data_IF_586749787036
#
_entry.id   IF_586749787036
#
_cell.length_a   1.000
_cell.length_b   1.000
_cell.length_c   1.000
_cell.angle_alpha   90.00
_cell.angle_beta   90.00
_cell.angle_gamma   90.00
#
_symmetry.space_group_name_H-M   'P 1'
#
loop_
_entity.id
_entity.type
_entity.pdbx_description
1 polymer ?
#
# COMPACT_ATOMS: atom_id res chain seq x y z
N UNK A 1 -8.51 4.33 -9.35
CA UNK A 1 -7.90 3.80 -10.80
C UNK A 1 -8.09 4.97 -12.07
N UNK A 2 -8.95 5.73 -12.05
CA UNK A 2 -9.11 7.11 -12.79
C UNK A 2 -7.76 7.87 -12.47
N UNK A 3 -7.76 8.32 -10.73
CA UNK A 3 -6.45 9.49 -10.15
C UNK A 3 -5.29 8.16 -10.35
N UNK A 4 -5.13 7.06 -10.73
CA UNK A 4 -3.63 6.77 -10.59
C UNK A 4 -3.24 7.06 -11.56
N UNK A 5 -4.32 6.94 -13.45
CA UNK A 5 -4.31 6.41 -14.62
C UNK A 5 -3.74 8.17 -14.50
N UNK A 6 -4.33 9.04 -14.05
CA UNK A 6 -4.42 10.51 -14.21
C UNK A 6 -2.71 10.98 -14.44
N UNK A 7 -2.45 10.10 -12.58
CA UNK A 7 -1.09 10.99 -11.98
C UNK A 7 0.04 10.72 -13.36
N UNK A 8 -0.36 8.91 -13.52
CA UNK A 8 0.98 8.86 -14.15
C UNK A 8 1.15 9.15 -15.88
N UNK A 9 -0.25 9.68 -16.52
CA UNK A 9 -0.23 10.37 -17.58
C UNK A 9 0.43 11.80 -17.61
N UNK A 10 0.31 12.52 -16.38
CA UNK A 10 0.75 13.93 -16.29
C UNK A 10 1.78 13.61 -15.86
N UNK A 11 2.36 12.71 -14.99
CA UNK A 11 4.15 12.70 -14.57
C UNK A 11 4.73 12.68 -16.05
N UNK A 12 4.24 11.97 -16.95
CA UNK A 12 5.05 11.37 -18.23
C UNK A 12 4.97 12.82 -19.33
N UNK A 13 4.08 13.76 -18.94
CA UNK A 13 4.11 14.94 -20.07
C UNK A 13 4.42 16.14 -18.49
N UNK A 14 4.88 16.65 -18.22
CA UNK A 14 4.82 17.54 -17.41
C UNK A 14 4.14 18.94 -17.91
N UNK A 15 5.33 19.08 -19.58
CA UNK A 15 4.91 20.15 -20.04
C UNK A 15 3.06 20.47 -20.16
N UNK A 16 2.38 19.57 -19.77
CA UNK A 16 0.95 19.89 -20.71
C UNK A 16 0.09 19.92 -19.34
N UNK A 17 -0.51 21.06 -19.20
CA UNK A 17 -1.68 21.42 -18.32
C UNK A 17 -2.82 20.41 -18.00
N UNK A 18 -2.83 19.27 -16.89
CA UNK A 18 -3.94 18.77 -16.68
C UNK A 18 -4.58 19.29 -16.03
N UNK A 19 -5.98 18.81 -15.43
CA UNK A 19 -7.08 19.22 -14.32
C UNK A 19 -8.11 17.98 -14.46
N UNK A 20 -8.35 17.03 -13.19
CA UNK A 20 -9.27 16.39 -13.21
C UNK A 20 -9.96 17.10 -12.28
N UNK A 21 -11.43 16.62 -12.84
CA UNK A 21 -12.86 17.30 -12.21
C UNK A 21 -13.58 15.91 -12.08
N UNK A 22 -14.50 16.03 -10.81
CA UNK A 22 -15.30 15.35 -9.91
C UNK A 22 -16.52 15.28 -9.80
N UNK A 23 -17.77 15.13 -9.90
CA UNK A 23 -19.03 15.65 -9.21
C UNK A 23 -18.82 16.89 -8.98
N UNK A 24 -18.48 17.56 -10.07
CA UNK A 24 -18.47 19.12 -10.27
C UNK A 24 -17.01 19.66 -9.46
N UNK A 25 -16.83 19.30 -8.46
CA UNK A 25 -15.38 19.71 -7.84
C UNK A 25 -14.06 19.41 -8.54
N UNK A 26 -13.28 20.56 -8.59
CA UNK A 26 -11.95 19.92 -9.35
C UNK A 26 -11.04 19.41 -8.24
N UNK A 27 -10.50 17.99 -8.50
CA UNK A 27 -9.60 17.24 -8.03
C UNK A 27 -7.79 17.66 -7.92
N UNK A 28 -7.74 17.84 -9.19
CA UNK A 28 -6.10 18.40 -9.84
C UNK A 28 -6.94 19.43 -10.72
N UNK A 29 -5.52 20.15 -10.50
CA UNK A 29 -4.84 21.24 -11.30
C UNK A 29 -3.46 21.50 -11.34
N UNK A 30 -3.03 20.64 -12.57
CA UNK A 30 -1.81 20.67 -12.74
C UNK A 30 -1.58 21.03 -13.87
N UNK A 31 -0.25 22.47 -13.31
CA UNK A 31 0.31 23.74 -14.40
C UNK A 31 1.20 23.07 -15.18
N UNK A 32 1.31 23.41 -15.74
CA UNK A 32 2.32 23.08 -17.37
C UNK A 32 3.98 23.36 -16.26
N UNK A 33 4.58 22.69 -16.64
CA UNK A 33 5.77 23.08 -15.50
C UNK A 33 7.18 21.76 -16.44
N UNK A 34 8.33 21.82 -15.38
CA UNK A 34 9.51 20.63 -15.11
C UNK A 34 8.53 19.35 -14.51
N UNK A 35 9.60 18.38 -14.88
CA UNK A 35 9.08 16.99 -13.70
C UNK A 35 9.14 17.32 -12.43
N UNK A 36 10.79 18.06 -11.77
CA UNK A 36 10.30 18.06 -10.59
C UNK A 36 8.91 19.21 -10.06
N UNK A 37 8.43 19.89 -11.01
CA UNK A 37 7.41 21.24 -10.34
C UNK A 37 6.34 19.79 -10.31
N UNK A 38 5.83 19.42 -11.59
CA UNK A 38 4.92 18.50 -11.22
C UNK A 38 4.91 17.51 -10.52
N UNK A 39 6.26 16.72 -10.09
CA UNK A 39 5.66 15.61 -9.17
C UNK A 39 5.58 16.62 -7.45
N UNK A 40 5.85 17.64 -7.14
CA UNK A 40 5.96 18.89 -6.22
C UNK A 40 4.56 19.26 -6.19
N UNK A 41 3.83 19.21 -7.22
CA UNK A 41 2.39 19.98 -7.75
C UNK A 41 1.21 18.24 -7.16
N UNK A 42 1.91 17.25 -7.37
CA UNK A 42 0.89 15.64 -7.09
C UNK A 42 1.55 15.72 -5.72
N UNK A 43 2.75 15.58 -4.88
CA UNK A 43 3.05 15.15 -3.98
C UNK A 43 2.62 15.94 -2.86
N UNK A 44 2.94 17.35 -2.84
CA UNK A 44 2.91 18.61 -2.24
C UNK A 44 4.03 19.41 -1.88
N UNK A 45 4.26 20.76 -1.61
CA UNK A 45 5.00 21.10 -1.72
C UNK A 45 6.26 21.20 -0.42
N UNK A 46 6.48 20.23 0.51
CA UNK A 46 6.62 20.13 1.14
C UNK A 46 8.05 18.76 0.49
N UNK A 47 7.96 17.96 -0.74
CA UNK A 47 8.47 17.30 -1.01
C UNK A 47 9.64 18.22 -2.25
N UNK A 48 9.60 19.39 -2.79
CA UNK A 48 10.61 20.48 -3.05
C UNK A 48 12.02 20.39 -3.24
N UNK A 49 12.21 20.21 -1.55
CA UNK A 49 13.54 20.63 -0.97
C UNK A 49 14.09 18.41 -0.58
N UNK A 50 13.04 17.96 -1.14
CA UNK A 50 13.14 16.47 -0.69
C UNK A 50 13.26 15.41 -1.77
N UNK A 51 13.65 15.86 -3.45
CA UNK A 51 13.64 15.27 -3.96
C UNK A 51 14.99 15.19 -4.59
N UNK A 52 15.60 14.00 -5.07
CA UNK A 52 17.27 14.14 -5.33
C UNK A 52 17.06 13.80 -7.08
N UNK A 53 17.94 14.55 -7.22
CA UNK A 53 17.85 14.09 -9.09
C UNK A 53 18.54 12.98 -9.58
N UNK A 54 18.09 11.90 -9.94
CA UNK A 54 18.60 11.04 -10.89
C UNK A 54 19.22 11.37 -11.91
N UNK A 55 20.34 11.30 -12.63
CA UNK A 55 20.45 11.04 -14.14
C UNK A 55 22.28 10.63 -14.16
N UNK A 56 21.80 9.34 -15.27
CA UNK A 56 22.92 9.08 -15.62
C UNK A 56 22.62 8.59 -17.06
N UNK A 57 23.64 8.69 -18.10
CA UNK A 57 23.68 8.58 -19.72
C UNK A 57 24.87 7.47 -19.97
N UNK A 58 24.84 6.02 -20.91
CA UNK A 58 25.48 5.54 -21.29
C UNK A 58 24.92 5.36 -22.47
N UNK A 59 26.02 4.79 -23.92
CA UNK A 59 26.00 4.23 -24.93
C UNK A 59 24.43 3.83 -25.07
N UNK A 60 24.11 2.66 -24.31
CA UNK A 60 23.17 1.68 -24.33
C UNK A 60 21.55 2.11 -23.44
N UNK A 61 21.70 3.35 -22.61
CA UNK A 61 20.39 3.90 -22.09
C UNK A 61 20.54 5.32 -21.04
N UNK A 62 19.49 5.58 -20.92
CA UNK A 62 19.40 6.94 -20.11
C UNK A 62 18.67 6.53 -19.03
N UNK A 63 19.06 7.06 -18.14
CA UNK A 63 18.23 7.17 -17.30
C UNK A 63 17.84 8.82 -16.19
N UNK A 64 16.59 9.35 -16.52
CA UNK A 64 16.97 10.26 -15.28
C UNK A 64 15.46 10.35 -14.74
N UNK A 65 15.34 11.59 -14.08
CA UNK A 65 14.01 11.66 -12.96
C UNK A 65 14.67 11.79 -11.79
N UNK A 66 13.66 11.70 -10.54
CA UNK A 66 13.97 11.67 -8.97
C UNK A 66 13.74 10.75 -7.89
N UNK A 67 14.40 11.07 -7.46
CA UNK A 67 13.95 9.84 -6.11
C UNK A 67 13.84 10.44 -5.04
N UNK A 68 13.03 10.55 -3.99
CA UNK A 68 12.70 11.14 -2.69
C UNK A 68 13.97 10.45 -2.17
N UNK A 69 14.50 11.20 -0.93
CA UNK A 69 15.77 11.40 0.42
C UNK A 69 14.66 10.26 1.16
N UNK A 70 15.87 9.10 1.93
CA UNK A 70 15.08 8.62 2.66
C UNK A 70 14.47 8.65 4.22
N UNK A 71 13.88 9.76 4.48
CA UNK A 71 13.48 10.30 4.85
C UNK A 71 11.66 10.54 4.52
N UNK A 72 11.59 10.52 3.20
CA UNK A 72 10.51 10.33 2.32
C UNK A 72 10.01 8.85 2.13
N UNK A 73 10.80 7.73 2.57
CA UNK A 73 10.11 6.50 2.49
C UNK A 73 8.49 6.59 3.32
N UNK A 74 7.57 5.47 2.76
CA UNK A 74 6.45 5.41 3.43
C UNK A 74 6.11 3.94 3.79
N UNK A 75 5.65 3.77 4.37
CA UNK A 75 5.25 1.99 4.85
C UNK A 75 3.91 1.88 3.73
N UNK A 76 3.30 2.79 3.21
CA UNK A 76 2.45 2.11 1.61
C UNK A 76 3.44 2.43 0.62
N UNK A 77 2.63 1.80 -0.35
CA UNK A 77 3.29 1.73 -1.95
C UNK A 77 2.41 2.68 -2.60
N UNK A 78 2.89 4.10 -3.15
CA UNK A 78 1.69 4.41 -4.15
C UNK A 78 2.84 5.79 -5.02
N UNK A 79 3.72 6.07 -5.23
CA UNK A 79 4.92 7.04 -4.98
C UNK A 79 5.95 6.43 -6.17
N UNK A 80 6.04 5.07 -6.46
CA UNK A 80 6.81 4.20 -6.96
C UNK A 80 6.32 4.36 -9.11
N UNK A 81 7.44 4.80 -9.50
CA UNK A 81 6.71 5.40 -11.08
C UNK A 81 8.17 5.12 -12.00
N UNK A 82 7.88 4.09 -12.74
CA UNK A 82 8.75 3.79 -13.56
C UNK A 82 8.43 4.05 -15.39
N UNK A 83 9.16 4.42 -16.04
CA UNK A 83 8.67 5.23 -17.48
C UNK A 83 9.63 4.74 -18.53
N UNK A 84 9.55 3.80 -19.25
CA UNK A 84 10.24 3.34 -20.65
C UNK A 84 10.16 4.44 -21.78
N UNK A 85 10.75 5.23 -22.36
CA UNK A 85 9.92 5.56 -23.41
C UNK A 85 9.09 6.45 -23.35
N UNK A 86 8.86 7.44 -22.19
CA UNK A 86 7.55 7.79 -21.85
C UNK A 86 6.43 6.79 -21.46
N UNK A 87 6.43 5.69 -21.56
CA UNK A 87 5.47 4.46 -21.16
C UNK A 87 5.48 4.56 -19.51
N UNK A 88 4.54 4.41 -19.09
CA UNK A 88 4.53 3.85 -17.34
C UNK A 88 4.68 2.22 -17.78
N UNK A 89 5.54 1.79 -16.80
CA UNK A 89 5.22 0.46 -16.43
C UNK A 89 5.45 -0.21 -15.34
N UNK A 90 5.24 -1.23 -14.97
CA UNK A 90 5.39 -2.24 -13.67
C UNK A 90 6.44 -2.88 -14.06
N UNK A 91 7.41 -3.07 -12.82
CA UNK A 91 8.59 -4.37 -12.99
C UNK A 91 8.88 -4.11 -11.67
N UNK A 92 8.55 -5.46 -11.09
CA UNK A 92 8.75 -5.61 -9.93
C UNK A 92 10.78 -6.13 -9.31
N UNK A 93 11.29 -6.45 -10.81
CA UNK A 93 12.58 -6.39 -10.73
C UNK A 93 13.36 -5.16 -10.52
N UNK A 94 12.93 -4.05 -11.23
CA UNK A 94 12.96 -3.28 -11.51
C UNK A 94 13.11 -2.41 -10.19
N UNK A 95 12.00 -2.08 -9.76
CA UNK A 95 11.67 -1.80 -8.66
C UNK A 95 12.80 -2.68 -6.99
N UNK A 96 13.08 -3.73 -7.07
CA UNK A 96 13.70 -4.57 -6.00
C UNK A 96 14.94 -3.94 -6.77
N UNK A 97 15.40 -3.75 -7.82
CA UNK A 97 16.98 -2.56 -8.20
C UNK A 97 16.96 -1.40 -7.14
N UNK A 98 15.83 -0.25 -7.30
CA UNK A 98 15.52 0.84 -6.50
C UNK A 98 15.72 0.19 -4.47
N UNK A 99 14.80 -0.88 -4.27
CA UNK A 99 15.01 -0.90 -2.82
C UNK A 99 16.07 -1.57 -2.42
N UNK A 100 17.12 -1.91 -3.14
CA UNK A 100 18.39 -2.55 -2.87
C UNK A 100 19.29 -1.15 -2.42
N UNK A 101 19.13 0.04 -3.70
CA UNK A 101 20.05 1.12 -3.94
C UNK A 101 19.79 1.83 -2.41
N UNK A 102 18.29 1.57 -1.88
CA UNK A 102 18.09 2.48 -0.33
C UNK A 102 18.46 1.46 0.95
N UNK A 103 18.93 0.33 0.16
CA UNK A 103 19.13 -0.67 1.49
C UNK A 103 20.42 -0.24 2.20
N UNK A 104 20.01 -0.48 4.15
CA UNK A 104 20.31 0.37 4.83
C UNK A 104 19.89 1.97 5.36
N UNK A 105 19.07 2.07 4.31
CA UNK A 105 19.37 3.81 4.56
C UNK A 105 17.26 4.37 5.07
N UNK A 106 17.00 2.96 4.73
CA UNK A 106 15.55 3.28 5.09
C UNK A 106 15.06 1.91 6.04
N UNK A 107 14.03 1.87 6.74
CA UNK A 107 13.42 0.49 7.56
C UNK A 107 13.06 -0.42 6.18
N UNK A 108 13.02 -1.67 7.09
CA UNK A 108 12.67 -2.58 5.35
C UNK A 108 11.14 -3.07 5.25
N UNK A 109 10.28 -2.10 5.96
CA UNK A 109 8.91 -2.35 5.80
C UNK A 109 8.75 -0.91 5.33
N UNK A 110 9.38 -0.09 4.37
CA UNK A 110 9.05 1.14 3.97
C UNK A 110 9.41 0.91 2.69
N UNK A 111 8.82 1.88 1.71
CA UNK A 111 9.02 1.80 0.35
C UNK A 111 9.66 3.26 -0.28
N UNK A 112 11.00 3.85 -0.90
CA UNK A 112 10.94 4.98 -1.10
C UNK A 112 10.15 5.44 -2.49
N UNK A 113 10.08 7.01 -2.77
CA UNK A 113 9.84 7.59 -3.38
C UNK A 113 10.44 7.48 -4.47
N UNK A 114 9.77 7.20 -5.98
CA UNK A 114 10.74 7.20 -7.17
C UNK A 114 9.73 7.91 -8.45
N UNK A 115 10.30 8.55 -9.53
CA UNK A 115 9.27 9.16 -10.83
C UNK A 115 10.88 8.96 -11.17
N UNK A 116 11.09 7.90 -12.45
CA UNK A 116 11.72 7.38 -13.17
C UNK A 116 12.01 6.80 -14.37
N UNK A 117 12.48 7.54 -15.27
CA UNK A 117 12.19 7.19 -16.67
C UNK A 117 13.31 6.69 -17.36
N UNK A 118 13.48 6.29 -18.57
CA UNK A 118 14.14 5.05 -18.91
C UNK A 118 14.17 5.10 -20.01
N UNK A 119 14.91 5.73 -21.00
CA UNK A 119 15.01 6.06 -22.49
C UNK A 119 15.67 5.16 -23.14
N UNK A 120 15.66 4.13 -23.87
CA UNK A 120 16.52 2.88 -24.69
C UNK A 120 16.13 2.88 -25.93
N UNK A 121 16.51 2.38 -26.91
CA UNK A 121 16.57 1.98 -27.99
C UNK A 121 15.29 0.71 -28.28
N UNK A 122 14.38 1.73 -29.08
CA UNK A 122 13.03 0.37 -29.10
C UNK A 122 12.69 -1.39 -29.38
N UNK A 123 14.38 -1.47 -30.42
CA UNK A 123 14.78 -2.69 -30.64
C UNK A 123 14.91 -3.67 -29.53
N UNK A 124 15.20 -3.22 -28.26
CA UNK A 124 16.03 -4.19 -27.02
C UNK A 124 14.69 -4.14 -25.92
N UNK A 125 13.37 -4.33 -26.56
CA UNK A 125 12.17 -3.89 -25.85
C UNK A 125 11.12 -4.94 -26.38
N UNK A 126 10.61 -5.82 -25.72
CA UNK A 126 9.08 -6.34 -26.18
C UNK A 126 7.98 -5.74 -24.83
N UNK A 127 7.18 -5.02 -25.66
CA UNK A 127 6.33 -4.87 -25.26
C UNK A 127 5.08 -5.52 -24.96
N UNK A 128 4.77 -6.70 -25.59
CA UNK A 128 3.72 -7.53 -26.28
C UNK A 128 3.75 -8.55 -24.92
N UNK A 129 4.12 -8.71 -23.93
CA UNK A 129 3.82 -9.74 -22.72
C UNK A 129 2.77 -9.76 -21.97
N UNK A 130 2.20 -8.55 -21.76
CA UNK A 130 0.60 -8.55 -21.08
C UNK A 130 0.05 -7.99 -22.06
N UNK A 131 -1.53 -7.98 -21.80
CA UNK A 131 -2.46 -7.78 -22.63
C UNK A 131 -2.80 -5.83 -21.95
N UNK A 132 -2.22 -5.65 -20.89
CA UNK A 132 -2.29 -4.32 -20.16
C UNK A 132 -1.07 -3.10 -20.88
N UNK A 133 -0.25 -4.25 -21.23
CA UNK A 133 1.00 -3.64 -22.21
C UNK A 133 1.31 -2.61 -20.78
N UNK A 134 1.03 -2.73 -19.52
CA UNK A 134 2.27 -2.73 -18.82
C UNK A 134 3.60 -2.75 -18.15
N UNK A 135 3.66 -4.05 -18.44
CA UNK A 135 4.73 -5.04 -18.12
C UNK A 135 6.14 -5.05 -19.63
N UNK A 136 7.35 -4.73 -19.55
CA UNK A 136 7.71 -5.02 -20.84
C UNK A 136 8.90 -6.05 -20.47
N UNK A 137 9.79 -6.53 -21.34
CA UNK A 137 10.77 -7.58 -21.23
C UNK A 137 11.86 -6.71 -22.06
N UNK A 138 12.59 -6.18 -21.31
CA UNK A 138 13.82 -6.13 -21.82
C UNK A 138 15.01 -7.54 -22.46
N UNK A 139 15.71 -7.02 -23.28
CA UNK A 139 16.35 -8.00 -23.94
C UNK A 139 17.39 -8.38 -23.16
N UNK A 140 18.13 -7.39 -21.88
CA UNK A 140 19.09 -7.55 -21.44
C UNK A 140 18.91 -6.38 -19.38
N UNK A 141 17.70 -7.39 -19.10
CA UNK A 141 17.00 -7.26 -18.11
C UNK A 141 18.22 -7.31 -16.79
N UNK A 142 19.27 -7.91 -16.68
CA UNK A 142 20.53 -7.81 -15.67
C UNK A 142 21.05 -5.88 -15.75
N UNK A 143 21.59 -5.78 -16.83
CA UNK A 143 22.41 -4.50 -17.23
C UNK A 143 21.11 -3.43 -16.91
N UNK A 144 19.95 -3.10 -17.13
CA UNK A 144 19.14 -2.43 -17.14
C UNK A 144 19.13 -2.33 -15.11
N UNK A 145 19.06 -3.57 -14.65
CA UNK A 145 19.18 -3.57 -13.14
C UNK A 145 19.63 -2.98 -12.51
N UNK A 146 21.13 -3.16 -13.10
CA UNK A 146 22.87 -2.58 -12.56
C UNK A 146 22.73 -1.26 -12.65
N UNK A 147 22.13 -0.67 -13.62
CA UNK A 147 22.11 1.03 -13.84
C UNK A 147 21.28 1.91 -13.17
N UNK A 148 20.25 0.94 -13.03
CA UNK A 148 19.10 1.98 -11.87
C UNK A 148 19.45 1.57 -10.99
N UNK A 149 19.42 0.41 -10.28
CA UNK A 149 20.48 0.56 -8.68
C UNK A 149 21.61 1.63 -8.38
N UNK A 150 22.80 1.71 -9.77
CA UNK A 150 23.79 2.07 -9.60
C UNK A 150 23.41 3.80 -9.40
N UNK A 151 22.80 4.04 -10.71
CA UNK A 151 22.38 5.72 -10.76
C UNK A 151 21.59 6.38 -9.53
N UNK A 152 20.85 5.54 -8.94
CA UNK A 152 20.24 5.67 -7.76
C UNK A 152 21.28 6.40 -6.33
N UNK A 153 21.95 4.91 -6.34
CA UNK A 153 23.01 5.13 -5.27
C UNK A 153 23.60 6.03 -5.70
N UNK A 154 24.46 6.33 -6.51
CA UNK A 154 24.89 7.76 -7.03
C UNK A 154 24.46 9.27 -6.93
N UNK A 155 23.26 8.85 -7.42
CA UNK A 155 22.77 10.22 -6.64
C UNK A 155 22.08 10.56 -5.42
N UNK A 156 22.40 9.14 -4.64
CA UNK A 156 22.17 9.47 -2.93
C UNK A 156 23.51 9.72 -2.63
N UNK A 157 24.28 8.88 -3.00
CA UNK A 157 25.63 9.82 -2.21
C UNK A 157 26.18 10.88 -2.83
N UNK A 158 25.92 11.26 -3.94
CA UNK A 158 26.26 12.70 -4.19
C UNK A 158 25.90 13.80 -2.78
N UNK A 159 23.92 13.48 -2.73
CA UNK A 159 23.28 14.10 -1.75
C UNK A 159 23.98 14.09 -0.22
N UNK A 160 24.66 12.94 0.27
CA UNK A 160 24.77 12.50 1.03
C UNK A 160 26.20 13.59 1.62
N UNK A 161 27.12 13.75 0.45
CA UNK A 161 28.57 14.73 0.55
C UNK A 161 28.04 16.14 0.26
N UNK A 162 26.97 16.51 -0.22
CA UNK A 162 26.43 17.98 -0.08
C UNK A 162 25.96 18.20 1.07
N UNK A 163 26.85 19.49 2.02
CA UNK A 163 25.89 19.95 3.28
C UNK A 163 25.03 20.87 2.42
N UNK A 164 23.40 20.51 2.89
CA UNK A 164 22.26 21.30 2.45
C UNK A 164 22.58 22.58 3.36
N UNK A 165 23.44 23.47 2.71
CA UNK A 165 22.80 24.94 3.25
C UNK A 165 21.95 25.48 2.52
N UNK A 166 20.37 25.05 3.00
CA UNK A 166 18.79 25.79 2.34
C UNK A 166 19.42 27.38 2.80
N UNK A 167 19.73 27.91 1.49
CA UNK A 167 19.72 29.19 0.99
C UNK A 167 18.29 29.13 0.42
N UNK A 168 16.91 29.74 0.57
CA UNK A 168 16.11 29.65 -0.21
C UNK A 168 16.25 30.78 -1.42
N UNK A 169 16.83 30.52 -2.33
CA UNK A 169 17.28 30.75 -3.51
C UNK A 169 15.94 31.66 -4.22
N UNK A 170 16.17 32.86 -3.89
CA UNK A 170 14.79 33.46 -4.42
C UNK A 170 14.64 33.25 -5.95
N UNK A 171 13.82 33.60 -6.21
CA UNK A 171 13.18 32.85 -8.00
C UNK A 171 14.22 34.19 -8.77
N UNK A 172 14.79 35.32 -8.43
CA UNK A 172 15.57 35.77 -9.11
C UNK A 172 17.00 35.63 -9.62
N UNK A 173 17.61 34.74 -8.42
CA UNK A 173 18.66 34.18 -8.91
C UNK A 173 19.04 32.99 -9.56
N UNK A 174 18.31 32.37 -10.38
CA UNK A 174 17.70 31.68 -11.15
C UNK A 174 18.16 32.06 -12.96
N UNK A 175 17.88 33.14 -13.10
CA UNK A 175 18.68 34.34 -13.95
C UNK A 175 19.89 34.50 -14.20
N UNK A 176 20.59 34.34 -13.23
CA UNK A 176 22.61 34.50 -13.67
C UNK A 176 22.71 33.12 -14.61
N UNK A 177 23.70 33.72 -15.40
CA UNK A 177 24.47 32.94 -16.79
C UNK A 177 25.53 32.25 -15.95
N UNK A 178 25.65 32.10 -14.91
CA UNK A 178 26.50 31.33 -14.32
C UNK A 178 26.06 29.68 -14.03
N UNK A 179 24.88 29.49 -14.40
CA UNK A 179 24.63 28.02 -13.86
C UNK A 179 24.53 27.53 -15.48
N UNK A 180 24.57 28.12 -16.52
CA UNK A 180 24.68 27.09 -17.55
C UNK A 180 25.80 26.97 -18.62
N UNK A 181 26.72 26.97 -18.00
CA UNK A 181 28.32 26.79 -17.99
C UNK A 181 28.32 25.40 -18.27
N UNK A 182 29.03 24.49 -19.48
CA UNK A 182 29.30 23.23 -19.41
C UNK A 182 30.58 23.02 -18.43
N UNK A 183 30.71 22.04 -17.84
CA UNK A 183 31.99 21.72 -17.35
C UNK A 183 33.08 21.28 -18.35
N UNK A 184 34.63 22.18 -17.86
CA UNK A 184 35.52 22.30 -18.45
C UNK A 184 36.03 21.43 -18.36
N UNK A 185 37.02 20.80 -19.76
CA UNK A 185 38.04 19.41 -19.77
C UNK A 185 38.60 19.17 -18.82
N UNK A 186 39.04 20.01 -17.63
CA UNK A 186 39.95 19.92 -16.53
C UNK A 186 39.27 18.85 -15.70
N UNK A 187 37.82 19.23 -15.14
CA UNK A 187 36.76 18.49 -14.63
C UNK A 187 36.77 17.18 -14.91
N UNK A 188 36.49 16.83 -16.59
CA UNK A 188 36.69 15.48 -16.77
C UNK A 188 37.74 14.40 -16.66
N UNK A 189 38.96 14.86 -16.30
CA UNK A 189 39.76 14.15 -15.75
C UNK A 189 40.32 13.74 -14.33
N UNK A 190 39.26 14.83 -13.51
CA UNK A 190 39.27 13.53 -12.46
C UNK A 190 37.82 13.26 -11.82
N UNK A 191 37.11 13.21 -12.79
CA UNK A 191 35.85 11.59 -12.54
C UNK A 191 36.27 10.68 -13.59
N UNK A 192 37.13 10.40 -14.27
CA UNK A 192 37.87 9.10 -15.14
C UNK A 192 38.51 8.56 -14.18
N UNK A 193 39.17 9.15 -13.14
CA UNK A 193 40.30 8.65 -12.21
C UNK A 193 39.03 7.60 -11.20
N UNK A 194 38.16 7.74 -10.69
CA UNK A 194 37.34 6.95 -10.01
C UNK A 194 37.55 5.57 -10.19
N UNK A 195 37.93 4.74 -9.61
CA UNK A 195 38.27 3.55 -9.59
C UNK A 195 36.71 2.68 -10.16
N UNK A 196 35.57 3.18 -10.09
CA UNK A 196 33.96 2.60 -11.00
C UNK A 196 34.10 2.72 -12.32
N UNK A 197 34.56 4.15 -12.49
CA UNK A 197 34.57 3.77 -13.87
C UNK A 197 35.62 3.07 -14.88
N UNK A 198 36.42 2.73 -14.46
CA UNK A 198 37.44 1.70 -14.87
C UNK A 198 36.90 0.37 -14.86
N UNK A 199 36.23 0.02 -13.62
CA UNK A 199 35.61 -1.36 -13.64
C UNK A 199 34.48 -1.32 -14.71
N UNK A 200 33.76 -0.74 -15.09
CA UNK A 200 32.72 -0.38 -16.26
C UNK A 200 33.19 -0.57 -17.74
N UNK A 201 34.30 -0.22 -18.04
CA UNK A 201 34.75 -0.25 -19.31
C UNK A 201 35.86 -1.12 -19.64
N UNK A 202 35.85 -2.24 -18.99
CA UNK A 202 36.59 -3.32 -19.15
C UNK A 202 35.53 -4.63 -19.59
N UNK A 203 36.25 -4.92 -21.15
CA UNK A 203 35.88 -5.80 -21.66
C UNK A 203 34.97 -7.22 -21.21
N UNK A 204 35.79 -7.73 -20.13
CA UNK A 204 35.93 -8.61 -19.62
C UNK A 204 34.95 -9.25 -18.23
N UNK A 205 33.61 -8.63 -18.33
CA UNK A 205 32.37 -8.62 -16.71
C UNK A 205 31.97 -10.00 -16.78
N UNK A 206 32.46 -11.01 -17.46
CA UNK A 206 31.57 -12.16 -17.67
C UNK A 206 32.26 -13.35 -16.33
N UNK A 207 32.90 -12.48 -15.38
CA UNK A 207 33.36 -13.70 -14.42
C UNK A 207 33.10 -13.04 -12.82
N UNK A 208 32.47 -11.96 -12.71
CA UNK A 208 32.29 -11.53 -11.72
C UNK A 208 31.10 -11.67 -10.63
N UNK A 209 30.02 -12.78 -11.67
CA UNK A 209 28.75 -12.79 -10.71
C UNK A 209 28.71 -14.50 -10.48
N UNK A 210 29.66 -14.91 -9.57
CA UNK A 210 29.63 -16.09 -8.69
C UNK A 210 29.45 -15.78 -7.53
N UNK A 211 28.81 -14.88 -7.28
CA UNK A 211 27.78 -15.30 -5.64
C UNK A 211 26.38 -15.88 -6.28
N UNK A 212 26.15 -16.95 -6.16
CA UNK A 212 24.38 -18.15 -6.36
C UNK A 212 24.10 -16.95 -5.79
N UNK A 213 23.44 -15.92 -6.35
CA UNK A 213 21.95 -15.61 -5.63
C UNK A 213 20.94 -16.08 -5.98
N UNK A 214 20.01 -17.19 -5.32
CA UNK A 214 18.73 -18.20 -5.03
C UNK A 214 17.53 -17.45 -6.17
N UNK A 215 18.40 -16.34 -6.99
CA UNK A 215 16.84 -16.38 -7.68
C UNK A 215 16.01 -17.17 -8.45
N UNK A 216 16.04 -18.18 -8.56
CA UNK A 216 14.89 -19.05 -9.14
C UNK A 216 13.37 -19.22 -8.81
N UNK A 217 13.44 -18.60 -7.40
CA UNK A 217 11.99 -18.11 -7.17
C UNK A 217 11.74 -16.78 -7.17
N UNK A 218 11.90 -15.89 -8.38
CA UNK A 218 11.44 -14.80 -8.12
C UNK A 218 9.67 -14.96 -8.89
N UNK A 219 9.34 -15.70 -9.51
CA UNK A 219 7.94 -16.18 -9.55
C UNK A 219 7.16 -16.72 -8.76
N UNK A 220 7.14 -16.94 -7.29
CA UNK A 220 6.84 -17.25 -6.60
C UNK A 220 6.70 -15.98 -5.43
N UNK A 221 7.47 -14.67 -5.51
CA UNK A 221 6.55 -13.37 -5.34
C UNK A 221 4.94 -12.77 -6.26
N UNK A 222 4.90 -13.10 -7.41
CA UNK A 222 3.79 -13.38 -7.77
C UNK A 222 2.47 -14.24 -7.92
N UNK A 223 2.91 -15.10 -7.44
CA UNK A 223 1.76 -16.32 -7.58
C UNK A 223 1.71 -16.34 -5.93
N UNK A 224 1.89 -15.76 -4.84
CA UNK A 224 1.00 -15.33 -4.00
C UNK A 224 0.03 -14.37 -3.40
N UNK A 225 0.23 -13.80 -4.51
CA UNK A 225 -1.39 -12.66 -4.60
C UNK A 225 -2.37 -13.49 -5.78
N UNK A 226 -2.02 -14.59 -6.19
CA UNK A 226 -3.12 -15.27 -6.83
C UNK A 226 -3.52 -16.08 -5.31
N UNK A 227 -5.12 -15.84 -5.75
CA UNK A 227 -6.29 -16.96 -4.96
C UNK A 227 -6.33 -18.24 -5.62
N UNK A 228 -5.45 -19.01 -5.97
CA UNK A 228 -5.87 -20.11 -5.50
C UNK A 228 -7.46 -20.89 -5.77
N UNK A 229 -8.04 -20.99 -7.19
CA UNK A 229 -9.33 -21.36 -6.58
C UNK A 229 -9.13 -23.36 -5.62
N UNK A 230 -9.02 -22.95 -4.51
CA UNK A 230 -9.30 -23.84 -3.94
C UNK A 230 -10.27 -25.00 -4.11
N UNK A 231 -10.43 -25.81 -4.98
CA UNK A 231 -11.25 -26.86 -5.12
C UNK A 231 -10.73 -27.91 -3.67
N UNK A 232 -11.66 -27.28 -3.22
CA UNK A 232 -12.39 -28.20 -2.01
C UNK A 232 -13.49 -28.02 -2.22
N UNK A 233 -14.87 -28.70 -3.01
CA UNK A 233 -16.04 -28.95 -2.57
C UNK A 233 -16.26 -29.73 -1.57
N UNK A 234 -16.81 -29.41 -0.46
CA UNK A 234 -17.63 -30.02 0.45
C UNK A 234 -18.78 -30.09 0.26
N UNK A 235 -19.46 -31.00 -0.31
CA UNK A 235 -20.76 -30.76 -0.89
C UNK A 235 -21.32 -31.26 0.83
N UNK A 236 -21.61 -30.13 1.08
CA UNK A 236 -22.62 -29.77 2.52
C UNK A 236 -24.00 -29.37 1.43
N UNK A 237 -24.42 -29.48 1.50
CA UNK A 237 -25.98 -28.73 1.18
C UNK A 237 -26.36 -28.23 2.49
N UNK A 238 -26.15 -26.66 1.95
CA UNK A 238 -26.93 -25.47 3.14
C UNK A 238 -27.83 -25.44 2.98
N UNK A 239 -29.21 -26.49 3.87
CA UNK A 239 -30.22 -26.27 3.88
C UNK A 239 -30.82 -24.69 4.24
N UNK A 240 -30.97 -23.84 3.78
CA UNK A 240 -30.94 -22.27 4.70
C UNK A 240 -32.50 -22.82 5.19
N UNK A 241 -32.66 -22.94 6.77
CA UNK A 241 -33.45 -22.99 7.75
C UNK A 241 -33.13 -21.47 8.26
N UNK A 242 -34.04 -20.88 7.96
CA UNK A 242 -33.80 -19.13 8.74
C UNK A 242 -34.66 -19.89 10.18
N UNK A 243 -34.35 -20.09 10.98
CA UNK A 243 -34.51 -20.42 12.20
C UNK A 243 -33.89 -19.64 13.08
N UNK A 244 -34.95 -18.74 13.93
CA UNK A 244 -34.73 -17.87 15.17
C UNK A 244 -33.52 -18.06 15.90
N UNK A 245 -32.33 -18.32 15.89
CA UNK A 245 -31.38 -18.51 16.54
C UNK A 245 -31.26 -18.31 17.82
N UNK A 246 -32.03 -19.45 18.98
CA UNK A 246 -31.39 -19.61 20.17
C UNK A 246 -29.82 -19.08 20.55
N UNK A 247 -30.02 -18.66 21.62
CA UNK A 247 -29.04 -17.88 22.29
C UNK A 247 -28.95 -19.21 23.02
N UNK A 248 -27.13 -19.89 22.64
CA UNK A 248 -26.48 -20.87 22.98
C UNK A 248 -26.41 -20.42 24.94
N UNK A 249 -26.99 -21.46 25.58
CA UNK A 249 -26.51 -21.82 27.27
C UNK A 249 -25.15 -21.91 27.60
N UNK A 250 -24.34 -21.02 27.11
CA UNK A 250 -23.13 -21.38 27.39
C UNK A 250 -22.88 -21.97 28.73
N UNK A 251 -22.07 -22.74 28.37
CA UNK A 251 -21.69 -23.44 30.22
C UNK A 251 -20.02 -24.12 30.06
N UNK A 252 -19.27 -23.67 29.02
CA UNK A 252 -17.95 -24.02 28.87
C UNK A 252 -17.52 -23.46 27.90
N UNK A 253 -16.54 -22.53 27.69
CA UNK A 253 -16.02 -21.98 26.70
C UNK A 253 -14.21 -22.04 26.93
N UNK A 254 -13.88 -22.28 25.56
CA UNK A 254 -12.16 -22.72 25.57
C UNK A 254 -11.92 -22.07 24.18
N UNK A 255 -11.09 -21.75 24.99
CA UNK A 255 -9.64 -21.02 23.63
C UNK A 255 -9.13 -22.29 22.89
N UNK A 256 -8.96 -22.44 21.34
CA UNK A 256 -8.14 -23.31 20.95
C UNK A 256 -6.88 -22.59 19.83
N UNK A 257 -5.57 -22.88 20.01
CA UNK A 257 -5.02 -22.31 19.00
C UNK A 257 -4.90 -20.97 19.03
N UNK A 258 -5.40 -20.27 20.29
CA UNK A 258 -5.52 -19.07 20.15
C UNK A 258 -6.10 -18.22 18.61
N UNK A 259 -7.16 -18.87 18.23
CA UNK A 259 -7.41 -18.49 16.77
C UNK A 259 -9.19 -19.07 16.70
N UNK A 260 -9.76 -20.30 17.63
CA UNK A 260 -11.31 -20.82 17.83
C UNK A 260 -11.13 -20.96 18.94
N UNK A 261 -13.06 -20.53 18.78
CA UNK A 261 -13.40 -20.89 20.48
C UNK A 261 -14.35 -21.70 20.11
N UNK A 262 -14.24 -22.85 21.23
CA UNK A 262 -15.42 -23.99 21.49
C UNK A 262 -15.96 -23.46 22.62
N UNK A 263 -17.71 -23.44 22.23
CA UNK A 263 -18.73 -23.13 22.79
C UNK A 263 -19.96 -24.34 23.15
N UNK A 264 -19.82 -25.11 24.40
CA UNK A 264 -20.59 -26.25 24.77
C UNK A 264 -22.21 -25.72 24.93
N UNK A 265 -22.99 -26.68 24.20
CA UNK A 265 -24.02 -26.28 24.59
C UNK A 265 -24.82 -27.81 24.68
N UNK A 266 -26.18 -28.03 25.04
CA UNK A 266 -27.04 -28.92 25.18
C UNK A 266 -27.05 -30.17 24.42
N UNK A 267 -27.07 -29.69 23.17
CA UNK A 267 -27.39 -30.67 22.08
C UNK A 267 -25.76 -30.74 21.20
N UNK A 268 -24.74 -30.60 21.55
CA UNK A 268 -22.93 -30.71 21.15
C UNK A 268 -22.20 -28.89 20.96
N UNK A 269 -21.75 -28.88 20.13
CA UNK A 269 -20.83 -27.80 20.50
C UNK A 269 -20.57 -26.78 19.24
N UNK A 270 -20.95 -25.48 19.15
CA UNK A 270 -19.92 -24.58 18.35
C UNK A 270 -18.77 -24.91 18.43
N UNK A 271 -18.24 -24.45 17.12
CA UNK A 271 -16.67 -23.99 17.03
C UNK A 271 -16.39 -22.60 16.30
N UNK A 272 -16.44 -21.67 16.80
CA UNK A 272 -16.08 -20.20 16.31
C UNK A 272 -15.06 -19.69 15.93
N UNK A 273 -15.43 -19.12 14.61
CA UNK A 273 -13.68 -18.70 14.34
C UNK A 273 -13.76 -17.18 15.32
N UNK A 274 -12.52 -16.76 16.06
CA UNK A 274 -12.71 -15.56 16.57
C UNK A 274 -12.27 -14.13 16.02
N UNK A 275 -11.76 -14.31 15.13
CA UNK A 275 -11.49 -13.15 13.97
C UNK A 275 -13.13 -13.36 13.05
N UNK A 276 -13.31 -14.21 12.51
CA UNK A 276 -14.98 -13.80 11.23
C UNK A 276 -16.02 -13.54 12.12
N UNK A 277 -16.15 -13.83 13.52
CA UNK A 277 -17.09 -13.54 14.67
C UNK A 277 -16.74 -12.39 14.95
N UNK A 278 -15.30 -11.95 15.17
CA UNK A 278 -15.29 -10.25 15.73
C UNK A 278 -15.53 -9.63 14.02
N UNK A 279 -15.09 -9.56 13.39
CA UNK A 279 -15.46 -8.81 11.97
C UNK A 279 -17.10 -8.90 11.93
N UNK A 280 -17.47 -9.95 12.10
CA UNK A 280 -19.07 -9.72 11.57
C UNK A 280 -19.84 -8.65 13.29
N UNK A 281 -19.56 -8.62 14.12
CA UNK A 281 -20.10 -7.81 15.14
C UNK A 281 -19.79 -6.37 14.97
N UNK A 282 -17.95 -6.29 14.35
CA UNK A 282 -17.66 -4.91 14.24
C UNK A 282 -19.01 -4.42 13.08
N UNK A 283 -18.58 -5.50 12.04
CA UNK A 283 -19.45 -4.71 10.50
C UNK A 283 -20.78 -4.42 11.31
N UNK A 284 -21.61 -5.35 11.59
CA UNK A 284 -23.02 -4.43 12.23
C UNK A 284 -23.00 -3.28 13.26
N UNK A 285 -21.93 -3.31 14.33
CA UNK A 285 -21.78 -1.99 14.93
C UNK A 285 -21.74 -0.87 13.74
N UNK A 286 -20.99 -0.96 12.61
CA UNK A 286 -20.34 0.00 12.04
C UNK A 286 -21.68 0.50 11.05
N UNK A 287 -22.07 -0.63 10.54
CA UNK A 287 -23.32 -0.27 9.84
C UNK A 287 -24.30 0.82 10.46
N UNK A 288 -24.81 0.50 12.06
CA UNK A 288 -25.87 0.99 12.67
C UNK A 288 -24.96 2.49 13.05
N UNK A 289 -23.87 2.51 12.90
CA UNK A 289 -23.36 3.75 13.47
C UNK A 289 -23.53 4.43 11.93
N UNK A 290 -23.31 4.34 10.93
CA UNK A 290 -23.51 5.38 9.75
C UNK A 290 -25.19 5.54 9.39
N UNK A 291 -26.21 4.76 9.77
CA UNK A 291 -27.59 4.78 9.93
C UNK A 291 -27.90 5.70 10.83
N UNK A 292 -27.20 6.74 11.89
CA UNK A 292 -27.77 7.50 12.91
C UNK A 292 -27.13 6.88 14.46
N UNK A 293 -26.45 6.17 14.57
CA UNK A 293 -26.02 5.95 16.06
C UNK A 293 -24.28 6.18 16.10
N UNK A 294 -23.76 7.50 15.81
CA UNK A 294 -22.47 7.47 15.99
C UNK A 294 -21.74 7.13 17.26
N UNK A 295 -20.40 6.65 16.56
CA UNK A 295 -19.27 5.59 17.25
C UNK A 295 -18.95 7.20 18.08
N UNK A 296 -18.65 6.88 19.67
CA UNK A 296 -18.09 7.78 20.42
C UNK A 296 -16.53 7.81 20.01
N UNK A 297 -16.26 9.16 19.81
CA UNK A 297 -14.82 9.41 19.41
C UNK A 297 -13.88 9.61 20.65
N UNK A 298 -12.71 9.43 20.63
CA UNK A 298 -11.85 10.03 22.14
C UNK A 298 -10.68 10.83 21.25
N UNK A 299 -10.94 12.05 21.81
CA UNK A 299 -10.03 13.53 21.47
C UNK A 299 -8.88 12.60 21.39
N UNK A 300 -7.72 13.18 20.85
CA UNK A 300 -6.50 12.56 21.09
C UNK A 300 -5.68 14.34 21.62
N UNK A 301 -5.01 14.22 22.92
CA UNK A 301 -4.48 15.73 23.47
C UNK A 301 -3.03 16.13 22.73
N UNK A 302 -2.80 15.33 21.81
CA UNK A 302 -1.48 15.68 21.03
C UNK A 302 -2.69 15.24 19.52
N UNK A 303 -2.63 16.30 18.68
CA UNK A 303 -3.10 15.42 17.14
C UNK A 303 -1.95 15.35 16.56
N UNK A 304 -1.96 13.92 15.60
CA UNK A 304 -1.17 13.72 14.82
C UNK A 304 -1.29 14.18 13.57
N UNK A 305 -0.64 14.25 12.92
CA UNK A 305 -0.37 14.46 11.46
C UNK A 305 -0.04 12.79 10.45
N UNK A 306 -1.38 12.92 9.43
CA UNK A 306 -1.14 11.95 8.60
C UNK A 306 -0.84 12.69 7.13
N UNK A 307 0.88 11.86 6.14
CA UNK A 307 0.84 12.34 4.86
C UNK A 307 0.41 11.30 4.00
N UNK A 308 -0.56 11.03 2.87
CA UNK A 308 -0.46 10.22 2.51
C UNK A 308 -0.74 10.85 0.82
N UNK A 309 -0.29 9.29 -0.14
CA UNK A 309 -0.25 9.49 -1.72
C UNK A 309 -1.75 10.43 -1.89
N UNK A 310 -1.00 10.78 -3.13
CA UNK A 310 -2.14 11.91 -3.89
C UNK A 310 -3.70 11.04 -4.05
N UNK A 311 -3.70 9.88 -4.33
CA UNK A 311 -4.87 9.29 -4.77
C UNK A 311 -5.59 8.39 -3.57
N UNK A 312 -4.64 8.56 -2.62
CA UNK A 312 -5.15 7.94 -1.02
C UNK A 312 -5.73 9.48 -0.81
N UNK A 313 -5.08 10.54 -0.32
CA UNK A 313 -5.98 11.98 0.02
C UNK A 313 -6.77 12.00 -0.50
N UNK A 314 -7.03 11.57 -1.83
CA UNK A 314 -8.52 12.38 -2.53
C UNK A 314 -9.70 11.22 -1.96
N UNK A 315 -9.43 10.03 -1.80
CA UNK A 315 -10.06 8.63 -1.21
C UNK A 315 -10.38 9.51 0.14
N UNK A 316 -9.60 9.29 1.00
CA UNK A 316 -10.01 9.55 2.51
C UNK A 316 -10.67 11.07 2.49
N UNK A 317 -10.52 11.85 1.51
CA UNK A 317 -11.74 13.17 1.38
C UNK A 317 -12.89 12.79 1.20
N UNK A 318 -12.95 11.79 0.32
CA UNK A 318 -14.55 11.46 -0.14
C UNK A 318 -15.04 10.60 1.30
N UNK A 319 -14.55 9.92 1.83
CA UNK A 319 -14.66 8.98 3.04
C UNK A 319 -15.13 9.59 4.04
N UNK A 320 -14.38 11.04 4.68
CA UNK A 320 -14.52 11.78 5.75
C UNK A 320 -15.98 11.99 6.50
N UNK A 321 -16.83 11.74 5.50
CA UNK A 321 -18.57 12.10 6.20
C UNK A 321 -18.64 11.07 6.77
N UNK A 322 -18.20 9.68 6.49
CA UNK A 322 -18.87 8.26 6.88
C UNK A 322 -17.71 8.25 7.80
N UNK A 323 -16.37 8.50 7.60
CA UNK A 323 -15.29 8.18 9.18
C UNK A 323 -15.80 9.09 10.30
N UNK A 324 -16.84 9.89 10.25
CA UNK A 324 -16.83 11.10 11.13
C UNK A 324 -17.66 10.45 12.21
N UNK A 325 -19.15 9.39 11.34
CA UNK A 325 -20.06 9.01 12.26
C UNK A 325 -19.14 7.66 12.68
N UNK A 326 -17.54 7.58 12.28
CA UNK A 326 -17.62 5.73 13.04
C UNK A 326 -16.46 6.14 13.71
N UNK A 327 -16.59 7.25 14.94
CA UNK A 327 -15.71 8.11 15.60
C UNK A 327 -14.69 8.56 15.41
N UNK A 328 -14.32 8.36 13.80
CA UNK A 328 -12.37 9.36 13.30
C UNK A 328 -13.52 10.84 12.77
N UNK A 329 -12.35 11.34 13.60
CA UNK A 329 -12.49 12.85 13.66
C UNK A 329 -10.81 13.27 12.74
N UNK A 330 -10.79 13.44 11.29
CA UNK A 330 -9.83 14.51 10.37
C UNK A 330 -9.93 15.00 10.23
N UNK A 331 -9.26 16.18 9.82
CA UNK A 331 -9.13 17.15 9.06
C UNK A 331 -7.84 17.73 7.97
N UNK A 332 -8.40 17.74 7.12
CA UNK A 332 -7.69 18.39 5.88
C UNK A 332 -6.57 19.48 6.36
N UNK A 333 -5.55 19.16 6.06
CA UNK A 333 -4.69 20.10 6.67
C UNK A 333 -3.33 20.20 5.14
N UNK A 334 -4.16 20.83 3.96
CA UNK A 334 -3.36 20.86 2.96
C UNK A 334 -3.14 20.01 1.76
N UNK A 335 -2.39 19.84 0.78
CA UNK A 335 -2.84 18.71 -0.21
C UNK A 335 -2.95 17.42 -0.12
N UNK A 336 -2.33 16.95 0.84
CA UNK A 336 -2.36 15.40 1.13
C UNK A 336 -2.34 14.96 2.35
N UNK A 337 -2.28 15.39 3.42
CA UNK A 337 -2.01 15.96 4.56
C UNK A 337 -3.60 15.85 5.29
N UNK A 338 -3.51 15.67 6.59
CA UNK A 338 -4.49 15.10 7.48
C UNK A 338 -4.25 15.24 8.79
N UNK A 339 -4.87 16.02 9.77
CA UNK A 339 -4.85 15.87 11.46
C UNK A 339 -5.98 15.24 11.57
N UNK A 340 -5.35 13.81 12.40
CA UNK A 340 -5.79 12.95 13.25
C UNK A 340 -6.16 13.73 14.82
N UNK A 341 -8.02 13.95 15.13
CA UNK A 341 -8.36 15.22 16.12
C UNK A 341 -8.73 14.24 17.18
N UNK A 342 -9.50 13.17 16.78
CA UNK A 342 -9.88 11.97 17.65
C UNK A 342 -10.17 10.66 16.77
N UNK A 343 -9.99 9.52 17.35
CA UNK A 343 -10.38 8.10 16.95
C UNK A 343 -11.28 7.59 17.82
N UNK A 344 -11.90 6.42 17.30
CA UNK A 344 -12.85 5.54 18.49
C UNK A 344 -11.69 4.87 19.44
N UNK A 345 -12.54 4.74 20.89
CA UNK A 345 -11.54 3.91 21.74
C UNK A 345 -11.24 2.97 21.80
N UNK A 346 -11.75 1.74 20.66
CA UNK A 346 -10.87 0.93 20.01
C UNK A 346 -9.23 0.52 19.49
N UNK A 347 -9.34 1.95 19.25
CA UNK A 347 -8.19 2.58 18.40
C UNK A 347 -7.07 2.59 19.41
N UNK A 348 -5.69 1.78 19.36
CA UNK A 348 -4.77 2.48 20.73
C UNK A 348 -4.50 3.77 20.49
N UNK A 349 -3.65 4.54 21.18
CA UNK A 349 -3.36 5.68 20.90
C UNK A 349 -1.67 5.17 20.68
N UNK A 350 -1.33 6.45 19.52
CA UNK A 350 -0.18 6.31 18.91
C UNK A 350 -0.30 5.13 17.78
N UNK A 351 -1.33 4.47 17.84
CA UNK A 351 -1.58 3.55 16.33
C UNK A 351 -2.56 3.99 15.34
N UNK A 352 -2.82 5.63 15.40
CA UNK A 352 -3.65 6.12 14.27
C UNK A 352 -3.41 6.56 13.36
N UNK A 353 -2.20 6.88 12.75
CA UNK A 353 -1.98 6.86 11.43
C UNK A 353 -2.00 5.02 10.70
N UNK A 354 -0.95 4.04 11.54
CA UNK A 354 -1.16 2.76 10.94
C UNK A 354 -2.20 2.62 11.02
N UNK A 355 -3.72 2.46 11.75
CA UNK A 355 -4.97 2.08 11.59
C UNK A 355 -5.31 2.63 10.11
N UNK A 356 -5.63 4.35 9.84
CA UNK A 356 -5.67 4.52 8.94
C UNK A 356 -5.57 4.16 7.66
N UNK A 357 -4.24 4.18 7.62
CA UNK A 357 -3.50 3.38 6.57
C UNK A 357 -3.20 1.93 6.01
N UNK A 358 -3.68 1.01 7.03
CA UNK A 358 -3.95 -0.19 7.12
C UNK A 358 -5.73 0.05 6.33
N UNK A 359 -6.74 0.90 7.14
CA UNK A 359 -8.09 0.87 6.10
C UNK A 359 -8.21 1.09 4.86
N UNK A 360 -6.96 2.26 4.51
CA UNK A 360 -7.02 2.70 3.12
C UNK A 360 -6.82 1.43 2.01
N UNK A 361 -5.70 0.65 2.75
CA UNK A 361 -4.75 -0.39 1.95
C UNK A 361 -6.22 -1.52 1.88
N UNK A 362 -7.18 -1.85 3.02
CA UNK A 362 -8.25 -2.78 2.86
C UNK A 362 -9.30 -2.70 1.72
N UNK A 363 -9.56 -1.24 2.05
CA UNK A 363 -10.72 -0.43 1.39
C UNK A 363 -10.08 -0.19 -0.64
N UNK A 364 -8.83 -0.24 -1.19
CA UNK A 364 -8.28 -0.76 -2.05
C UNK A 364 -8.25 -2.33 -2.59
N UNK A 365 -8.35 -2.90 -1.49
CA UNK A 365 -8.36 -4.33 -2.02
C UNK A 365 -10.06 -4.92 -2.56
N UNK A 366 -11.30 -4.39 -1.96
CA UNK A 366 -12.63 -4.34 -2.11
C UNK A 366 -12.49 -3.33 -3.37
N UNK A 367 -12.04 -2.38 -3.68
CA UNK A 367 -12.23 -1.31 -4.92
C UNK A 367 -12.55 -1.91 -5.87
N UNK A 368 -11.42 -3.33 -6.01
CA UNK A 368 -12.22 -4.31 -7.57
C UNK A 368 -13.55 -4.60 -7.66
N UNK A 369 -14.46 -4.94 -6.64
CA UNK A 369 -15.22 -5.48 -6.54
C UNK A 369 -16.36 -3.86 -6.80
N UNK A 370 -16.82 -4.39 -7.82
CA UNK A 370 -18.33 -3.43 -8.37
C UNK A 370 -19.31 -3.81 -7.89
N UNK A 371 -19.50 -4.87 -7.30
CA UNK A 371 -20.81 -5.10 -6.33
C UNK A 371 -21.23 -3.85 -5.18
N UNK A 372 -20.16 -3.15 -4.09
CA UNK A 372 -20.20 -2.98 -3.31
C UNK A 372 -20.10 -1.13 -3.29
N UNK A 373 -21.41 -0.67 -2.66
CA UNK A 373 -20.84 0.89 -2.44
C UNK A 373 -19.84 1.23 -1.75
N UNK A 374 -19.38 2.93 -2.22
CA UNK A 374 -17.95 3.47 -1.46
C UNK A 374 -18.17 2.83 0.19
N UNK A 375 -19.60 3.62 0.78
CA UNK A 375 -19.96 2.94 2.09
C UNK A 375 -19.41 1.27 2.79
N UNK A 376 -20.05 0.77 1.92
CA UNK A 376 -19.97 -0.74 2.22
C UNK A 376 -18.59 -1.33 1.89
N UNK A 377 -17.85 -0.98 1.45
CA UNK A 377 -16.10 -0.98 1.28
C UNK A 377 -15.42 -0.49 2.56
N UNK A 378 -16.10 0.96 2.90
CA UNK A 378 -15.59 1.06 3.81
C UNK A 378 -15.61 0.34 5.31
N UNK A 379 -16.99 -0.28 5.51
CA UNK A 379 -17.30 -0.99 6.47
C UNK A 379 -16.59 -2.41 6.96
N UNK A 380 -16.24 -2.82 5.54
CA UNK A 380 -15.61 -4.35 5.13
C UNK A 380 -14.55 -4.24 6.00
N UNK A 381 -14.07 -2.85 5.08
CA UNK A 381 -12.71 -2.46 5.60
C UNK A 381 -12.24 -2.43 6.95
N UNK A 382 -13.45 -1.13 7.85
CA UNK A 382 -12.54 -1.05 8.84
C UNK A 382 -13.49 -2.62 9.88
N UNK A 383 -13.89 -3.17 9.88
CA UNK A 383 -14.81 -4.61 10.39
C UNK A 383 -13.47 -5.57 9.99
N UNK A 384 -12.89 -5.76 8.98
CA UNK A 384 -11.45 -6.85 8.79
C UNK A 384 -10.13 -6.48 9.86
N UNK A 385 -9.43 -4.49 9.31
CA UNK A 385 -8.44 -4.25 9.91
C UNK A 385 -9.06 -4.26 11.64
N UNK A 386 -10.15 -3.58 11.95
CA UNK A 386 -10.20 -3.59 13.26
C UNK A 386 -10.18 -5.31 14.18
N UNK A 387 -10.58 -6.24 13.68
CA UNK A 387 -11.12 -7.93 14.24
C UNK A 387 -9.88 -8.01 15.23
N UNK A 388 -10.09 -8.94 16.30
CA UNK A 388 -9.18 -9.93 16.68
C UNK A 388 -8.64 -10.52 15.39
N UNK A 389 -7.14 -10.65 15.99
CA UNK A 389 -6.19 -11.69 14.51
C UNK A 389 -6.34 -12.57 15.08
N UNK A 390 -6.27 -14.10 14.19
CA UNK A 390 -5.94 -15.39 14.87
C UNK A 390 -4.63 -15.26 15.01
N UNK A 391 -4.47 -15.94 16.46
CA UNK A 391 -2.99 -16.37 17.42
C UNK A 391 -3.24 -15.17 18.40
N UNK A 392 -4.25 -14.31 18.71
CA UNK A 392 -4.17 -13.42 19.89
C UNK A 392 -4.69 -14.37 21.03
N UNK A 393 -4.01 -14.54 22.10
CA UNK A 393 -5.05 -14.89 23.44
C UNK A 393 -6.11 -14.04 23.88
N UNK A 394 -7.39 -14.57 24.25
CA UNK A 394 -8.44 -13.40 24.62
C UNK A 394 -8.44 -14.07 26.07
N UNK A 395 -9.05 -13.64 27.23
CA UNK A 395 -9.38 -14.21 28.79
C UNK A 395 -10.86 -14.33 28.32
N UNK A 396 -11.49 -14.95 29.48
CA UNK A 396 -12.55 -16.08 29.46
C UNK A 396 -13.61 -14.90 29.62
N UNK A 397 -13.46 -13.40 30.03
CA UNK A 397 -14.42 -12.32 29.83
C UNK A 397 -14.55 -12.30 28.57
N UNK A 398 -12.98 -11.43 28.01
CA UNK A 398 -13.17 -11.48 26.23
C UNK A 398 -14.21 -12.29 25.50
N UNK A 399 -13.86 -13.69 25.49
CA UNK A 399 -13.97 -14.70 25.17
C UNK A 399 -16.20 -14.18 25.26
N UNK A 400 -16.43 -14.41 26.48
CA UNK A 400 -17.82 -14.41 26.69
C UNK A 400 -18.47 -13.53 25.93
N UNK A 401 -17.85 -12.51 26.30
CA UNK A 401 -18.84 -10.91 25.49
C UNK A 401 -18.71 -11.42 24.05
N UNK A 402 -17.34 -11.71 23.48
CA UNK A 402 -17.35 -12.24 21.73
C UNK A 402 -18.45 -12.83 21.17
N UNK A 403 -18.51 -14.16 22.33
CA UNK A 403 -20.16 -15.12 21.77
C UNK A 403 -21.17 -14.39 22.17
N UNK A 404 -21.61 -13.93 23.23
CA UNK A 404 -22.57 -12.86 23.54
C UNK A 404 -23.03 -11.87 21.87
N UNK A 405 -21.81 -10.99 21.81
CA UNK A 405 -22.58 -10.02 20.87
C UNK A 405 -22.49 -10.60 19.54
N UNK A 406 -22.13 -11.94 19.03
CA UNK A 406 -21.82 -12.60 17.54
C UNK A 406 -23.61 -12.47 17.61
N UNK A 407 -23.97 -13.48 19.21
CA UNK A 407 -25.47 -14.19 18.70
C UNK A 407 -26.22 -13.18 18.78
N UNK A 408 -26.00 -12.19 18.93
CA UNK A 408 -26.73 -10.90 19.27
C UNK A 408 -26.94 -9.95 18.13
N UNK A 409 -25.69 -10.58 16.83
CA UNK A 409 -26.14 -10.02 15.39
C UNK A 409 -26.84 -10.49 14.46
N UNK A 410 -27.54 -9.78 13.80
CA UNK A 410 -28.76 -10.12 12.61
C UNK A 410 -28.66 -11.37 12.21
N UNK A 411 -27.05 -11.66 11.47
CA UNK A 411 -26.36 -12.69 10.45
C UNK A 411 -25.15 -12.93 11.71
N UNK A 412 -25.45 -14.18 12.76
CA UNK A 412 -24.12 -14.43 13.35
C UNK A 412 -23.94 -15.43 12.60
N UNK A 413 -24.30 -16.06 11.20
CA UNK A 413 -23.57 -17.16 10.84
C UNK A 413 -22.34 -17.20 9.75
N UNK A 414 -22.37 -15.72 9.40
CA UNK A 414 -21.51 -15.30 8.41
C UNK A 414 -20.69 -14.04 8.74
N UNK A 415 -19.37 -14.13 8.10
CA UNK A 415 -18.89 -12.19 8.11
C UNK A 415 -19.69 -11.46 7.12
N UNK A 416 -19.55 -10.26 6.51
CA UNK A 416 -19.78 -9.41 5.51
C UNK A 416 -19.05 -10.28 4.33
N UNK A 417 -18.07 -10.77 4.22
CA UNK A 417 -17.65 -11.58 3.14
C UNK A 417 -17.95 -12.85 2.68
N UNK A 418 -19.35 -13.39 3.46
CA UNK A 418 -19.60 -15.04 3.49
C UNK A 418 -18.88 -15.73 3.58
N UNK A 419 -17.86 -15.34 4.21
CA UNK A 419 -17.01 -16.59 5.73
C UNK A 419 -18.06 -17.47 6.66
N UNK A 420 -17.55 -18.29 7.09
CA UNK A 420 -18.49 -18.78 8.10
C UNK A 420 -18.16 -18.29 9.63
N UNK A 421 -18.97 -18.07 10.22
CA UNK A 421 -18.31 -17.06 11.69
C UNK A 421 -17.73 -18.11 12.73
N UNK A 422 -19.32 -19.66 12.64
CA UNK A 422 -18.77 -20.60 13.19
C UNK A 422 -19.21 -21.90 12.93
N UNK A 423 -19.27 -23.21 13.12
CA UNK A 423 -19.65 -24.33 12.50
C UNK A 423 -20.04 -25.17 13.77
N UNK A 424 -21.20 -25.56 13.65
CA UNK A 424 -22.39 -26.11 14.70
C UNK A 424 -21.74 -28.31 14.65
N UNK A 425 -21.22 -28.51 15.34
CA UNK A 425 -21.26 -30.27 16.00
C UNK A 425 -22.02 -30.93 16.71
N UNK A 426 -23.91 -31.21 15.86
CA UNK A 426 -24.04 -32.03 16.50
C UNK A 426 -23.47 -33.78 17.52
N UNK A 427 -24.06 -33.52 18.77
CA UNK A 427 -23.59 -34.81 19.24
C UNK A 427 -24.10 -35.81 18.89
N UNK A 428 -25.36 -36.11 18.05
CA UNK A 428 -26.01 -37.16 17.32
C UNK A 428 -25.19 -37.66 15.99
N UNK A 429 -24.30 -36.74 15.81
CA UNK A 429 -23.50 -36.99 14.33
C UNK A 429 -21.78 -37.03 14.82
N UNK A 430 -21.53 -36.40 16.33
CA UNK A 430 -20.61 -37.23 16.73
C UNK A 430 -20.12 -38.96 17.30
N UNK A 431 -21.44 -39.00 17.82
CA UNK A 431 -22.41 -40.43 18.15
C UNK A 431 -21.51 -41.26 16.92
N UNK A 432 -22.10 -40.97 15.82
CA UNK A 432 -22.11 -41.82 14.67
C UNK A 432 -21.12 -41.85 14.05
N UNK A 433 -20.22 -40.63 14.05
CA UNK A 433 -18.60 -40.76 13.97
C UNK A 433 -17.72 -41.81 15.05
N UNK A 434 -17.62 -42.24 15.72
CA UNK A 434 -17.54 -42.97 16.46
C UNK A 434 -18.53 -44.41 16.79
N UNK A 435 -19.17 -44.61 16.11
CA UNK A 435 -19.96 -45.58 15.79
C UNK A 435 -21.04 -46.74 16.40
N UNK A 436 -21.66 -45.08 17.21
CA UNK A 436 -22.79 -44.94 18.36
C UNK A 436 -24.13 -44.72 17.88
#
# INVERSE_FOLDING_TARGET
HIIDEFIRVSLAFPEILFTLTSNGQQVFHLEKGTLKQRIVQILGSQYSAKLVSVQEKTDYLTIYGFAGKPETAKKTRGDQYFFVNNRFIKSAYLNHAVMNAFNEMIAKDSFPMYTLFIDLDPSQLDINVHPTKQEIKFEDEKIVYAFVQSAIKHALAQFSISPTLDFDLDASIQSLDAVSKPFTEEKKSSASSSSLYNTFTKKNQSHFVESKSELKHWRDFYEKDKPQPDTFKPQVEVTALITQNPKPETQNLLQLHNSFIVVQTNRGYFLVHQQNAHERILYERFALAVEGKPIATQQSLFPATIELHAADAVLLKELLPDMNHLGYQLEPFGNNTFVIQGTPADVSQGNEKTAIEKMLEQYKHFSSDLKYSKREKLLRSLALQQSVKAGTSLTDKEIKVLIDDLFNCAIPNSTANGKPTYLEFKKDELDKLFGR
#
